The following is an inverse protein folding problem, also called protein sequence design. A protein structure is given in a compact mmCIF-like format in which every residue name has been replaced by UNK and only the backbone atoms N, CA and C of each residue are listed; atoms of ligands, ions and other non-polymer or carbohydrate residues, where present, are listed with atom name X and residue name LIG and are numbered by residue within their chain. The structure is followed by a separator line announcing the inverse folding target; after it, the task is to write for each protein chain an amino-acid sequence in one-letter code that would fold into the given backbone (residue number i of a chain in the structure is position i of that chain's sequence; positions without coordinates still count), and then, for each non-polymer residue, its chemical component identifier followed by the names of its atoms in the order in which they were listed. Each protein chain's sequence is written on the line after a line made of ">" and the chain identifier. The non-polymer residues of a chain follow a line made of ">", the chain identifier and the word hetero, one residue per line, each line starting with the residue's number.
data_IF_357627053303
#
_entry.id   IF_357627053303
#
_cell.length_a   1.000
_cell.length_b   1.000
_cell.length_c   1.000
_cell.angle_alpha   90.00
_cell.angle_beta   90.00
_cell.angle_gamma   90.00
#
_symmetry.space_group_name_H-M   'P 1'
#
loop_
_entity.id
_entity.type
_entity.pdbx_description
1 polymer ?
#
# COMPACT_ATOMS: atom_id res chain seq x y z
N UNK A 1 -1.21 13.14 3.67
CA UNK A 1 -1.33 13.45 2.51
C UNK A 1 0.32 14.00 1.66
N UNK A 2 1.01 13.18 0.93
CA UNK A 2 2.34 13.98 0.50
C UNK A 2 1.97 13.97 -1.12
N UNK A 3 2.54 14.64 -1.43
CA UNK A 3 2.87 15.10 -3.05
C UNK A 3 4.05 15.20 -3.86
N UNK A 4 3.96 14.33 -4.93
CA UNK A 4 5.68 14.71 -5.28
C UNK A 4 5.26 14.94 -6.75
N UNK A 5 5.55 16.59 -7.07
CA UNK A 5 5.61 17.02 -8.59
C UNK A 5 6.56 16.69 -8.67
N UNK A 6 6.91 16.24 -10.88
CA UNK A 6 7.61 16.51 -11.57
C UNK A 6 7.10 17.17 -12.83
N UNK A 7 8.17 17.77 -12.80
CA UNK A 7 8.02 18.76 -14.63
C UNK A 7 9.10 18.28 -15.24
N UNK A 8 8.81 18.88 -16.79
CA UNK A 8 9.38 18.14 -17.92
C UNK A 8 10.29 16.70 -17.84
N UNK A 9 9.04 16.06 -17.64
CA UNK A 9 9.24 14.48 -17.79
C UNK A 9 9.09 13.88 -18.75
N UNK A 10 10.21 13.05 -19.38
CA UNK A 10 10.04 12.31 -20.45
C UNK A 10 9.21 10.66 -20.15
N UNK A 11 8.65 10.29 -21.18
CA UNK A 11 8.24 9.26 -20.61
C UNK A 11 8.98 7.98 -20.08
N UNK A 12 9.79 7.68 -20.69
CA UNK A 12 10.93 7.01 -19.83
C UNK A 12 11.33 7.57 -18.75
N UNK A 13 10.78 8.15 -17.80
CA UNK A 13 11.98 9.12 -16.83
C UNK A 13 10.57 8.68 -15.81
N UNK A 14 9.15 8.92 -16.23
CA UNK A 14 8.07 9.10 -15.63
C UNK A 14 7.74 7.40 -14.37
N UNK A 15 8.37 6.42 -15.16
CA UNK A 15 8.25 5.10 -14.63
C UNK A 15 9.50 4.98 -13.03
N UNK A 16 10.80 5.76 -13.81
CA UNK A 16 11.70 5.81 -12.66
C UNK A 16 11.44 6.56 -11.50
N UNK A 17 10.70 8.09 -11.64
CA UNK A 17 10.02 8.88 -10.77
C UNK A 17 8.73 7.98 -9.70
N UNK A 18 8.13 7.24 -10.33
CA UNK A 18 7.21 6.82 -9.32
C UNK A 18 8.07 5.32 -8.94
N UNK A 19 8.95 4.74 -9.50
CA UNK A 19 9.82 3.70 -8.52
C UNK A 19 10.49 4.50 -7.76
N UNK A 20 10.99 5.18 -7.28
CA UNK A 20 11.55 6.56 -6.35
C UNK A 20 10.73 6.86 -5.53
N UNK A 21 9.54 7.46 -5.56
CA UNK A 21 8.52 7.43 -4.43
C UNK A 21 8.09 5.98 -3.69
N UNK A 22 7.84 5.23 -4.75
CA UNK A 22 7.75 3.76 -4.21
C UNK A 22 9.04 3.63 -2.95
N UNK A 23 9.77 3.47 -3.51
CA UNK A 23 10.85 2.97 -2.46
C UNK A 23 11.87 3.48 -1.38
N UNK A 24 11.20 4.93 -1.24
CA UNK A 24 11.14 5.43 0.16
C UNK A 24 9.82 5.55 1.18
N UNK A 25 8.80 4.80 0.53
CA UNK A 25 7.75 4.62 1.63
C UNK A 25 7.83 3.04 2.71
N UNK A 26 7.76 3.67 3.83
CA UNK A 26 8.26 2.57 4.69
C UNK A 26 6.95 2.16 5.56
N UNK A 27 5.53 2.52 5.08
CA UNK A 27 4.32 2.05 5.59
C UNK A 27 3.41 2.09 4.34
N UNK A 28 2.55 0.78 5.03
CA UNK A 28 1.34 0.72 3.88
C UNK A 28 1.08 2.12 3.22
N UNK A 29 0.09 2.58 1.78
CA UNK A 29 -0.42 3.53 1.72
C UNK A 29 -1.43 3.41 0.56
N UNK A 30 -2.06 4.45 0.56
CA UNK A 30 -2.67 4.50 -1.34
C UNK A 30 -1.74 5.60 -1.88
N UNK A 31 -1.76 5.24 -3.57
CA UNK A 31 -1.30 6.18 -4.14
C UNK A 31 -1.98 6.98 -5.29
N UNK A 32 -2.07 7.98 -5.60
CA UNK A 32 -2.91 8.88 -7.14
C UNK A 32 -2.03 9.16 -7.49
N UNK A 33 -2.07 9.45 -8.93
CA UNK A 33 -1.42 10.02 -9.77
C UNK A 33 -1.95 11.07 -10.80
N UNK A 34 -1.89 12.70 -11.14
CA UNK A 34 -2.18 13.05 -11.91
C UNK A 34 -1.16 13.82 -13.45
N UNK A 35 -1.75 13.79 -13.97
CA UNK A 35 -0.58 14.38 -15.49
C UNK A 35 -1.19 15.64 -15.95
N UNK A 36 0.03 16.23 -16.03
CA UNK A 36 0.06 17.60 -16.67
C UNK A 36 0.51 17.38 -17.54
N UNK A 37 -0.21 18.32 -18.93
CA UNK A 37 0.45 17.62 -20.24
C UNK A 37 0.20 19.25 -21.02
N UNK A 38 0.47 19.26 -21.98
CA UNK A 38 0.45 20.29 -23.35
C UNK A 38 -0.43 20.05 -24.71
N UNK A 39 -1.00 20.54 -24.95
CA UNK A 39 -2.08 20.78 -25.85
C UNK A 39 -1.54 21.44 -27.55
N UNK A 40 -1.53 20.83 -28.37
CA UNK A 40 -1.07 22.04 -29.69
C UNK A 40 -1.68 22.23 -30.87
N UNK A 41 -2.48 23.13 -31.01
CA UNK A 41 -3.60 23.70 -32.08
C UNK A 41 -3.21 22.56 -33.33
N UNK A 42 -4.40 22.37 -34.15
CA UNK A 42 -4.10 21.32 -35.55
C UNK A 42 -3.54 22.29 -36.47
N UNK A 43 -4.09 23.59 -36.09
CA UNK A 43 -4.41 24.54 -37.63
C UNK A 43 -2.86 25.75 -37.47
N UNK A 44 -2.37 25.80 -36.13
CA UNK A 44 -1.42 26.73 -35.59
C UNK A 44 -0.44 26.24 -34.46
N UNK A 45 0.83 25.71 -35.28
CA UNK A 45 1.59 25.28 -34.38
C UNK A 45 2.37 25.51 -33.27
N UNK A 46 2.39 27.41 -33.46
CA UNK A 46 3.17 27.90 -32.40
C UNK A 46 1.54 28.55 -31.27
N UNK A 47 0.62 27.82 -31.28
CA UNK A 47 -0.28 27.25 -30.43
C UNK A 47 -0.60 26.83 -29.29
N UNK A 48 0.31 27.07 -28.12
CA UNK A 48 0.22 25.48 -27.62
C UNK A 48 -0.11 26.05 -26.15
N UNK A 49 -1.32 24.95 -25.52
CA UNK A 49 -1.64 24.95 -24.42
C UNK A 49 -1.37 24.00 -23.12
N UNK A 50 -0.87 25.03 -21.98
CA UNK A 50 -0.12 24.03 -20.99
C UNK A 50 -1.31 23.52 -19.88
N UNK A 51 -1.59 22.63 -19.24
CA UNK A 51 -2.57 22.35 -18.52
C UNK A 51 -1.84 21.80 -17.39
N UNK A 52 -1.80 22.15 -15.85
CA UNK A 52 -1.24 21.61 -14.57
C UNK A 52 -1.72 19.97 -14.29
N UNK A 53 -1.25 19.24 -13.87
CA UNK A 53 -2.03 18.63 -13.17
C UNK A 53 -2.25 18.64 -11.68
N UNK A 54 -3.55 17.81 -11.96
CA UNK A 54 -5.41 18.34 -10.88
C UNK A 54 -5.64 16.82 -10.79
N UNK A 55 -6.20 16.89 -9.61
CA UNK A 55 -6.76 15.84 -9.11
C UNK A 55 -8.56 15.25 -9.60
N UNK A 56 -9.04 16.37 -9.74
CA UNK A 56 -10.34 16.13 -10.12
C UNK A 56 -10.79 15.90 -11.53
N UNK A 57 -9.35 16.02 -12.70
CA UNK A 57 -9.90 15.95 -14.24
C UNK A 57 -8.50 15.55 -14.53
N UNK A 58 -7.59 15.48 -14.29
CA UNK A 58 -6.47 14.51 -14.90
C UNK A 58 -5.78 13.51 -14.60
N UNK A 59 -6.34 12.85 -13.16
CA UNK A 59 -5.91 11.97 -12.10
C UNK A 59 -6.15 10.73 -13.51
N UNK A 60 -4.67 9.38 -13.29
CA UNK A 60 -4.91 8.61 -13.81
C UNK A 60 -5.49 7.35 -13.41
N UNK A 61 -6.54 7.38 -11.63
CA UNK A 61 -7.14 6.55 -11.15
C UNK A 61 -8.26 7.13 -10.81
N UNK A 62 -9.25 7.09 -10.92
CA UNK A 62 -10.47 7.53 -10.25
C UNK A 62 -10.92 7.28 -8.94
N UNK A 63 -9.77 6.65 -8.42
CA UNK A 63 -10.07 6.34 -6.83
C UNK A 63 -8.41 6.10 -6.40
N UNK A 64 -7.73 6.73 -5.18
CA UNK A 64 -6.17 6.12 -4.67
C UNK A 64 -5.79 4.41 -4.48
N UNK A 65 -5.29 4.14 -5.32
CA UNK A 65 -4.95 2.54 -5.13
C UNK A 65 -4.45 1.77 -4.27
N UNK A 66 -4.88 1.08 -3.10
CA UNK A 66 -3.98 0.39 -2.04
C UNK A 66 -2.99 -0.08 -2.85
N UNK A 67 -1.73 0.20 -2.15
CA UNK A 67 -0.51 -0.19 -1.82
C UNK A 67 -0.19 -1.31 -0.65
N UNK A 68 -0.16 -2.66 -0.88
CA UNK A 68 0.15 -3.21 0.55
C UNK A 68 1.10 -4.03 0.45
N UNK A 69 1.71 -4.44 -0.29
CA UNK A 69 3.06 -5.35 -0.46
C UNK A 69 3.98 -4.08 -1.54
N UNK A 70 5.29 -4.74 -1.54
CA UNK A 70 6.12 -4.25 -2.77
C UNK A 70 5.37 -4.83 -3.58
N UNK A 71 5.21 -5.90 -4.52
CA UNK A 71 4.51 -6.65 -5.39
C UNK A 71 3.31 -5.70 -6.13
N UNK A 72 2.39 -5.04 -4.72
CA UNK A 72 1.39 -4.59 -5.15
C UNK A 72 1.66 -3.49 -6.25
N UNK A 73 2.98 -2.59 -6.46
CA UNK A 73 3.07 -1.68 -7.43
C UNK A 73 2.96 -2.19 -8.67
N UNK A 74 3.78 -3.09 -8.65
CA UNK A 74 4.26 -3.85 -10.13
C UNK A 74 3.03 -4.31 -11.12
N UNK A 75 1.81 -5.10 -9.75
CA UNK A 75 1.05 -5.86 -10.32
C UNK A 75 -0.43 -4.87 -10.40
N UNK A 76 -0.50 -3.43 -9.66
CA UNK A 76 -1.75 -2.52 -9.65
C UNK A 76 -1.89 -1.40 -10.44
N UNK A 77 -0.18 -1.04 -10.06
CA UNK A 77 0.41 0.45 -10.56
C UNK A 77 0.69 0.33 -11.96
N UNK A 78 1.87 -0.29 -11.77
CA UNK A 78 2.61 -0.44 -13.27
C UNK A 78 1.96 -1.19 -14.52
N UNK A 79 1.38 -2.19 -14.08
CA UNK A 79 0.75 -3.39 -15.06
C UNK A 79 -0.67 -2.23 -15.48
N UNK A 80 -1.27 -1.44 -14.83
CA UNK A 80 -2.63 -0.66 -14.92
C UNK A 80 -2.33 0.11 -15.96
N UNK A 81 -1.16 1.43 -15.76
CA UNK A 81 -0.96 2.36 -16.36
C UNK A 81 -0.14 1.88 -17.95
N UNK A 82 0.32 1.05 -18.00
CA UNK A 82 0.99 0.22 -19.19
C UNK A 82 0.28 -0.30 -19.84
N UNK A 83 -1.30 -0.73 -19.18
CA UNK A 83 -2.97 -0.92 -20.19
C UNK A 83 -3.47 0.15 -20.63
N UNK A 84 -3.15 1.36 -20.14
CA UNK A 84 -3.86 2.42 -20.30
C UNK A 84 -3.44 3.48 -21.26
N UNK A 85 -3.88 3.98 -21.97
CA UNK A 85 -4.01 5.02 -23.08
C UNK A 85 -3.92 6.38 -22.15
N UNK A 86 -2.92 6.95 -21.81
CA UNK A 86 -2.84 8.49 -21.19
C UNK A 86 -3.63 9.47 -21.57
N UNK A 87 -3.50 9.32 -22.75
CA UNK A 87 -4.67 10.52 -23.58
C UNK A 87 -5.75 10.45 -23.45
N UNK A 88 -5.99 9.47 -23.12
CA UNK A 88 -7.89 9.44 -22.75
C UNK A 88 -8.39 9.78 -21.40
N UNK A 89 -7.38 10.26 -21.13
CA UNK A 89 -7.28 10.75 -18.89
C UNK A 89 -7.23 12.25 -19.38
N UNK A 90 -7.07 12.67 -20.13
CA UNK A 90 -6.72 14.17 -20.88
C UNK A 90 -8.13 14.92 -21.32
N UNK A 91 -8.09 16.56 -20.61
CA UNK A 91 -9.53 16.77 -21.12
C UNK A 91 -9.10 17.98 -22.51
N UNK A 92 -9.52 18.23 -23.35
CA UNK A 92 -9.25 18.83 -24.85
C UNK A 92 -10.40 19.81 -24.65
N UNK A 93 -9.71 20.69 -25.05
CA UNK A 93 -10.50 22.25 -25.30
C UNK A 93 -11.31 22.32 -26.37
N UNK A 94 -10.93 21.29 -27.63
CA UNK A 94 -12.16 20.96 -28.82
C UNK A 94 -11.44 20.26 -29.74
N UNK A 95 -12.14 19.82 -30.47
CA UNK A 95 -11.55 19.17 -31.49
C UNK A 95 -10.46 19.47 -32.64
N UNK A 96 -10.26 20.76 -32.24
CA UNK A 96 -9.35 21.45 -32.90
C UNK A 96 -7.79 21.53 -32.42
N UNK A 97 -7.41 20.90 -31.04
CA UNK A 97 -6.31 20.53 -30.53
C UNK A 97 -5.87 19.23 -30.34
N UNK A 98 -4.78 18.97 -30.72
CA UNK A 98 -4.34 17.38 -29.80
C UNK A 98 -3.03 17.64 -29.21
N UNK A 99 -2.74 16.04 -28.19
CA UNK A 99 -2.23 16.12 -27.61
C UNK A 99 -0.64 16.12 -28.45
N UNK A 100 0.27 17.47 -27.55
CA UNK A 100 1.36 17.67 -27.81
C UNK A 100 2.44 16.42 -27.04
N UNK A 101 2.29 16.52 -26.02
CA UNK A 101 3.13 15.82 -24.78
C UNK A 101 2.66 16.05 -23.19
N UNK A 102 2.62 15.13 -22.88
CA UNK A 102 2.49 14.49 -20.79
C UNK A 102 3.50 15.16 -20.69
N UNK A 103 3.72 16.13 -19.78
CA UNK A 103 4.80 16.78 -19.66
C UNK A 103 5.13 17.57 -17.99
N UNK A 104 4.35 16.61 -17.27
CA UNK A 104 4.44 16.68 -15.66
C UNK A 104 3.51 15.73 -14.98
N UNK A 105 4.09 15.27 -14.05
CA UNK A 105 3.53 14.13 -13.30
C UNK A 105 3.21 14.73 -11.72
N UNK A 106 2.27 14.65 -10.98
CA UNK A 106 2.19 14.54 -9.85
C UNK A 106 1.85 13.28 -9.75
N UNK A 107 2.24 12.74 -8.09
CA UNK A 107 2.62 11.86 -7.23
C UNK A 107 1.84 12.22 -5.70
N UNK A 108 0.30 11.59 -5.27
CA UNK A 108 0.30 11.83 -4.21
C UNK A 108 0.16 10.23 -3.61
N UNK A 109 0.63 10.20 -1.94
CA UNK A 109 0.89 9.29 -1.12
C UNK A 109 -0.31 9.50 -0.16
N UNK A 110 -1.05 8.78 0.23
CA UNK A 110 -1.79 8.97 1.75
C UNK A 110 -1.33 7.53 2.28
N UNK A 111 -0.48 8.10 3.39
CA UNK A 111 -0.30 6.99 4.47
C UNK A 111 -1.51 6.41 5.00
N UNK A 112 -1.45 5.11 5.42
CA UNK A 112 -2.67 4.66 6.20
C UNK A 112 -1.87 4.23 7.61
N UNK A 113 -2.44 4.75 8.09
CA UNK A 113 -1.78 4.78 10.00
C UNK A 113 -2.79 4.07 10.41
N UNK A 114 -2.56 2.23 9.69
CA UNK A 114 -2.99 1.13 10.34
C UNK A 114 -2.00 0.00 10.63
N UNK A 115 -1.70 0.55 11.49
CA UNK A 115 -0.65 -0.37 12.38
C UNK A 115 -1.97 -1.85 12.48
N UNK A 116 -0.73 -3.06 12.22
CA UNK A 116 -1.44 -4.20 12.36
C UNK A 116 -1.67 -4.51 13.85
N UNK A 117 -2.50 -4.57 14.81
CA UNK A 117 -2.64 -4.85 16.10
C UNK A 117 -3.98 -3.98 16.74
N UNK A 118 -3.02 -3.69 18.37
CA UNK A 118 -4.23 -3.28 19.09
C UNK A 118 -4.70 -1.63 18.77
N UNK A 119 -5.41 -1.62 17.14
CA UNK A 119 -5.71 -0.54 17.57
C UNK A 119 -7.63 -0.63 18.14
N UNK A 120 -8.13 0.78 18.02
CA UNK A 120 -9.77 0.58 18.69
C UNK A 120 -10.50 0.10 17.93
N UNK A 121 -9.92 -0.58 16.51
CA UNK A 121 -10.43 -1.63 15.91
C UNK A 121 -12.04 -2.45 15.91
N UNK A 122 -13.30 -1.81 16.17
CA UNK A 122 -14.30 -2.61 16.94
C UNK A 122 -14.27 -3.87 15.54
N UNK A 123 -14.28 -5.00 15.90
CA UNK A 123 -14.33 -6.15 15.29
C UNK A 123 -15.70 -6.46 15.42
N UNK A 124 -16.37 -6.32 14.18
CA UNK A 124 -18.11 -6.61 14.28
C UNK A 124 -18.08 -7.71 15.11
N UNK A 125 -19.69 -7.99 15.49
CA UNK A 125 -20.41 -9.31 15.74
C UNK A 125 -20.20 -10.11 15.48
N UNK A 126 -20.39 -10.48 14.08
CA UNK A 126 -20.53 -11.35 13.15
C UNK A 126 -19.17 -12.15 13.00
N UNK A 127 -18.05 -11.47 12.53
CA UNK A 127 -16.64 -11.38 12.83
C UNK A 127 -16.27 -12.43 13.97
N UNK A 128 -16.37 -11.64 15.24
CA UNK A 128 -15.69 -11.90 16.47
C UNK A 128 -16.78 -12.78 16.80
N UNK A 129 -18.16 -13.74 16.51
CA UNK A 129 -18.24 -15.02 16.80
C UNK A 129 -18.31 -15.93 15.74
N UNK A 130 -17.02 -15.78 15.01
CA UNK A 130 -17.06 -16.76 13.63
C UNK A 130 -16.31 -17.93 14.17
N UNK A 131 -16.78 -19.08 14.26
CA UNK A 131 -15.81 -20.24 14.54
C UNK A 131 -14.33 -20.44 13.94
N UNK A 132 -14.64 -20.11 13.19
CA UNK A 132 -13.71 -19.89 11.71
C UNK A 132 -12.39 -18.82 11.78
N UNK A 133 -12.77 -17.78 12.99
CA UNK A 133 -11.87 -16.92 12.85
C UNK A 133 -11.23 -16.70 14.42
N UNK A 134 -10.12 -16.42 14.18
CA UNK A 134 -9.16 -16.58 15.60
C UNK A 134 -8.83 -15.07 16.57
N UNK A 135 -9.86 -14.83 17.76
CA UNK A 135 -9.50 -13.43 17.58
C UNK A 135 -8.29 -13.25 18.89
N UNK A 136 -7.22 -13.03 18.68
CA UNK A 136 -6.38 -12.42 20.03
C UNK A 136 -6.71 -11.05 20.64
N UNK A 137 -7.17 -11.34 21.72
CA UNK A 137 -7.29 -9.97 22.76
C UNK A 137 -6.00 -9.74 23.20
N UNK A 138 -5.49 -8.60 23.04
CA UNK A 138 -4.16 -7.30 23.35
C UNK A 138 -3.09 -8.35 23.05
N UNK A 139 -2.23 -7.79 21.87
CA UNK A 139 -1.43 -8.17 21.16
C UNK A 139 -0.48 -7.51 21.41
N UNK A 140 -0.06 -6.50 22.12
CA UNK A 140 0.87 -5.83 22.31
C UNK A 140 1.74 -5.17 21.33
N UNK A 141 0.83 -5.04 20.27
CA UNK A 141 1.88 -4.69 18.51
C UNK A 141 2.42 -6.30 18.02
N UNK A 142 1.70 -7.13 18.66
CA UNK A 142 2.65 -8.37 18.01
C UNK A 142 1.52 -9.43 17.31
N UNK A 143 0.54 -8.62 16.70
CA UNK A 143 -0.48 -9.97 16.42
C UNK A 143 -0.53 -10.45 15.25
N UNK A 144 0.55 -10.47 14.05
CA UNK A 144 1.42 -10.96 13.31
C UNK A 144 2.32 -12.17 13.72
N UNK A 145 2.96 -11.88 14.88
CA UNK A 145 3.94 -12.82 15.58
C UNK A 145 2.32 -14.38 16.26
N UNK A 146 1.37 -13.11 16.77
CA UNK A 146 0.27 -14.32 17.52
C UNK A 146 -0.43 -15.12 16.25
N UNK A 147 -0.75 -14.48 14.71
CA UNK A 147 -1.23 -15.34 14.08
C UNK A 147 -0.24 -16.58 13.51
N UNK A 148 1.34 -16.12 13.47
CA UNK A 148 2.29 -17.17 13.12
C UNK A 148 2.29 -18.44 14.58
N UNK A 149 2.65 -17.69 15.45
CA UNK A 149 2.61 -18.53 16.56
C UNK A 149 1.51 -19.76 16.74
N UNK A 150 0.25 -18.90 16.05
CA UNK A 150 -1.17 -20.00 16.28
C UNK A 150 -0.84 -20.38 14.79
N UNK A 151 -0.79 -20.31 13.77
CA UNK A 151 -0.73 -21.23 12.44
C UNK A 151 0.20 -22.13 12.69
N UNK A 152 1.69 -21.97 13.29
CA UNK A 152 2.62 -23.09 13.48
C UNK A 152 2.47 -24.26 14.77
N UNK A 153 1.86 -23.61 16.42
CA UNK A 153 1.57 -24.31 17.26
C UNK A 153 0.89 -25.61 17.20
N UNK A 154 1.12 -26.52 16.59
CA UNK A 154 0.66 -27.67 16.57
C UNK A 154 0.30 -28.40 18.16
N UNK A 155 -0.92 -28.31 18.32
CA UNK A 155 -1.34 -28.77 20.21
C UNK A 155 -2.65 -28.96 19.80
N UNK A 156 -2.97 -30.18 20.35
CA UNK A 156 -4.74 -30.55 19.84
C UNK A 156 -5.03 -29.45 21.74
N UNK A 157 -4.27 -28.84 22.47
CA UNK A 157 -5.07 -28.00 23.62
C UNK A 157 -4.52 -26.25 23.46
N UNK A 158 -4.58 -25.87 21.87
CA UNK A 158 -4.10 -24.79 21.94
C UNK A 158 -5.29 -23.72 22.15
N UNK A 159 -5.09 -22.91 23.11
CA UNK A 159 -5.34 -21.88 23.87
C UNK A 159 -4.93 -20.49 23.36
N UNK A 160 -6.08 -19.15 22.87
CA UNK A 160 -5.39 -18.18 22.29
C UNK A 160 -4.51 -17.16 23.52
N UNK A 161 -5.18 -17.57 24.81
CA UNK A 161 -4.62 -16.84 25.61
C UNK A 161 -3.43 -17.37 26.55
N UNK A 162 -2.84 -18.46 26.22
CA UNK A 162 -1.86 -19.20 26.55
C UNK A 162 -0.69 -19.60 25.58
N UNK A 163 -0.76 -18.32 24.19
CA UNK A 163 0.00 -18.37 23.04
C UNK A 163 1.49 -17.49 23.37
N UNK A 164 1.32 -17.13 24.19
CA UNK A 164 2.67 -15.97 24.74
C UNK A 164 4.03 -16.45 24.87
N UNK A 165 4.29 -17.74 24.94
CA UNK A 165 6.07 -18.66 24.89
C UNK A 165 6.03 -18.82 23.18
N UNK A 166 5.20 -19.14 22.66
CA UNK A 166 5.11 -19.39 21.05
C UNK A 166 5.39 -18.11 20.45
N UNK A 167 4.54 -17.16 20.48
CA UNK A 167 4.94 -15.78 20.30
C UNK A 167 6.28 -14.80 20.19
N UNK A 168 6.88 -15.37 21.78
CA UNK A 168 8.04 -15.07 22.10
C UNK A 168 9.36 -16.24 21.16
N UNK A 169 8.66 -17.43 20.76
CA UNK A 169 9.85 -18.21 20.24
C UNK A 169 9.79 -17.84 18.23
N UNK A 170 8.35 -16.84 18.18
CA UNK A 170 8.25 -16.35 16.79
C UNK A 170 9.09 -15.64 16.72
N UNK A 171 8.87 -14.31 17.32
CA UNK A 171 9.59 -13.29 17.68
C UNK A 171 11.24 -13.44 17.60
N UNK A 172 11.44 -14.47 18.11
CA UNK A 172 13.20 -14.61 18.26
C UNK A 172 13.56 -14.94 16.78
N UNK A 173 12.86 -15.63 16.22
CA UNK A 173 12.93 -16.09 14.40
C UNK A 173 13.35 -14.85 13.90
N UNK A 174 12.85 -14.18 13.86
CA UNK A 174 11.89 -13.16 12.91
C UNK A 174 13.49 -12.14 13.64
N UNK A 175 14.12 -11.90 14.85
CA UNK A 175 15.42 -11.02 15.23
C UNK A 175 16.54 -12.02 14.81
N UNK A 176 16.27 -13.21 15.09
CA UNK A 176 17.53 -13.99 13.86
C UNK A 176 17.51 -13.79 12.32
N UNK A 177 16.47 -13.97 11.94
CA UNK A 177 16.05 -13.48 10.33
C UNK A 177 17.19 -11.86 10.00
N UNK A 178 16.33 -11.10 10.54
CA UNK A 178 16.73 -9.93 10.90
C UNK A 178 18.42 -9.18 11.05
N UNK A 179 19.06 -10.87 11.66
CA UNK A 179 20.43 -10.28 12.06
C UNK A 179 20.72 -9.35 13.40
N UNK A 180 19.39 -9.36 14.19
CA UNK A 180 19.12 -8.57 15.40
C UNK A 180 19.12 -9.42 16.96
N UNK A 181 20.12 -9.54 17.73
CA UNK A 181 20.41 -9.55 19.12
C UNK A 181 18.61 -9.50 19.65
N UNK A 182 17.86 -10.79 20.04
CA UNK A 182 16.79 -10.56 20.82
C UNK A 182 17.29 -10.25 22.07
N UNK A 183 16.46 -9.09 23.08
CA UNK A 183 16.08 -8.98 23.85
C UNK A 183 14.64 -8.77 24.57
N UNK A 184 14.73 -9.14 26.04
CA UNK A 184 13.14 -8.51 26.21
C UNK A 184 12.45 -7.09 26.59
N UNK A 185 13.67 -6.49 26.59
CA UNK A 185 13.03 -4.80 26.19
C UNK A 185 12.77 -4.41 24.39
N UNK A 186 13.07 -5.37 23.53
CA UNK A 186 13.13 -4.95 22.49
C UNK A 186 11.60 -5.90 21.89
N UNK A 187 11.79 -6.70 22.54
CA UNK A 187 10.33 -7.38 22.59
C UNK A 187 9.40 -6.72 22.85
N UNK A 188 9.37 -5.80 23.96
CA UNK A 188 8.37 -5.18 24.72
C UNK A 188 7.74 -3.61 23.86
N UNK A 189 9.26 -2.81 23.58
CA UNK A 189 8.98 -2.12 22.55
C UNK A 189 8.76 -1.84 21.15
N UNK A 190 8.85 -3.49 20.46
CA UNK A 190 8.44 -3.59 19.16
C UNK A 190 7.32 -2.86 18.54
N UNK A 191 7.74 -2.33 17.32
CA UNK A 191 6.47 -1.39 16.83
C UNK A 191 5.69 -2.37 15.98
N UNK A 192 4.67 -2.41 15.70
CA UNK A 192 3.64 -2.98 14.78
C UNK A 192 4.36 -3.57 13.06
N UNK A 193 3.95 -5.14 12.87
CA UNK A 193 4.13 -5.20 11.67
C UNK A 193 3.71 -4.33 10.47
N UNK A 194 3.97 -3.68 10.07
CA UNK A 194 3.01 -3.10 9.09
C UNK A 194 2.78 -4.23 7.19
N UNK A 195 2.15 -3.49 7.13
CA UNK A 195 1.22 -4.50 5.57
C UNK A 195 2.58 -5.01 4.38
N UNK A 196 3.44 -3.71 4.52
CA UNK A 196 4.07 -3.40 3.19
C UNK A 196 5.59 -4.31 4.09
N UNK A 197 5.83 -4.47 4.83
CA UNK A 197 7.03 -5.82 6.09
C UNK A 197 6.06 -7.20 5.70
N UNK A 198 5.06 -7.01 4.95
CA UNK A 198 4.50 -9.17 5.27
C UNK A 198 5.44 -9.63 4.24
N UNK A 199 5.82 -8.95 3.05
CA UNK A 199 6.53 -9.93 2.65
C UNK A 199 8.09 -10.39 3.03
N UNK A 200 8.47 -9.87 3.73
CA UNK A 200 9.35 -10.47 4.62
C UNK A 200 9.37 -11.10 5.78
N UNK A 201 7.62 -11.26 6.35
CA UNK A 201 7.47 -12.49 7.53
C UNK A 201 7.01 -13.50 6.52
N UNK A 202 6.49 -13.38 5.46
CA UNK A 202 6.29 -14.81 4.28
C UNK A 202 7.87 -14.93 4.03
N UNK A 203 8.43 -14.19 3.79
CA UNK A 203 10.21 -15.07 3.57
C UNK A 203 11.00 -15.65 5.08
N UNK A 204 10.82 -14.52 6.23
CA UNK A 204 11.32 -15.47 7.36
C UNK A 204 10.47 -16.83 7.64
N UNK A 205 9.18 -17.09 7.61
CA UNK A 205 8.48 -17.75 8.26
C UNK A 205 8.70 -18.91 7.29
N UNK A 206 8.28 -18.68 5.66
CA UNK A 206 8.12 -19.90 4.62
C UNK A 206 6.33 -19.74 4.86
N UNK A 207 5.92 -19.19 4.65
CA UNK A 207 4.27 -19.19 4.63
C UNK A 207 3.62 -17.97 3.91
N UNK A 208 2.55 -18.71 3.24
CA UNK A 208 1.61 -17.43 2.76
C UNK A 208 0.64 -17.08 3.55
N UNK A 209 0.48 -15.40 3.54
CA UNK A 209 -0.53 -14.58 4.24
C UNK A 209 -1.03 -13.59 3.54
N UNK A 210 -2.59 -14.55 3.40
CA UNK A 210 -3.26 -13.71 3.05
C UNK A 210 -3.95 -12.93 3.71
N UNK A 211 -3.77 -11.37 3.55
CA UNK A 211 -4.82 -10.20 4.19
C UNK A 211 -5.78 -9.88 3.77
N UNK A 212 -7.14 -9.56 4.74
CA UNK A 212 -8.44 -9.28 3.97
C UNK A 212 -9.06 -8.69 5.06
N UNK A 213 -9.39 -7.52 4.57
CA UNK A 213 -10.32 -6.09 4.63
C UNK A 213 -11.88 -6.20 4.27
N UNK A 214 -12.18 -5.82 5.89
CA UNK A 214 -13.93 -6.15 5.66
C UNK A 214 -14.07 -4.56 5.01
N UNK A 215 -14.41 -4.05 4.04
CA UNK A 215 -15.59 -2.62 4.56
C UNK A 215 -16.35 -2.80 4.84
N UNK A 216 -16.64 -1.81 6.03
CA UNK A 216 -18.08 -1.52 6.60
C UNK A 216 -18.67 -0.69 5.31
N UNK A 217 -19.36 -1.59 4.94
CA UNK A 217 -20.65 -0.55 4.27
C UNK A 217 -21.60 0.33 4.85
N UNK A 218 -21.09 1.45 5.19
CA UNK A 218 -22.07 2.46 5.54
C UNK A 218 -23.42 2.68 4.90
N UNK A 219 -24.32 1.58 5.78
CA UNK A 219 -25.73 1.89 5.10
C UNK A 219 -25.84 3.80 5.03
N UNK A 220 -25.90 4.64 3.73
CA UNK A 220 -26.77 5.77 3.61
C UNK A 220 -27.65 6.01 4.16
#
# INVERSE_FOLDING_TARGET
>A
MESHLYEGVEPSDFYNKLENVLSTQTSAFKINIDLGYELVSKTDPDDTRYFYPNLANTHVFNNPIAINSKADFQKKVISEIRSMELADKLNYLSSGYKLKAITAVNIFTYHREHSLGDSEAVIPKIIRKNKHVINFPKTNNKCVFHCIAWHTFQSPKKDPRRIQAQVKEAFKRYCSFKGIKYSLRLFRSFKPIDLLQLDEVEDCFQLGINVYKMDVVMEM
#
